data_IF_864705623137
#
_entry.id   IF_864705623137
#
_cell.length_a   1.000
_cell.length_b   1.000
_cell.length_c   1.000
_cell.angle_alpha   90.00
_cell.angle_beta   90.00
_cell.angle_gamma   90.00
#
_symmetry.space_group_name_H-M   'P 1'
#
loop_
_entity.id
_entity.type
_entity.pdbx_description
1 polymer ?
#
# COMPACT_ATOMS: atom_id res chain seq x y z
N UNK A 1 14.28 38.71 -1.29
CA UNK A 1 15.38 37.92 -1.19
C UNK A 1 15.63 36.23 -1.66
N UNK A 2 16.93 36.25 -2.51
CA UNK A 2 16.96 34.81 -3.09
C UNK A 2 17.55 33.71 -2.28
N UNK A 3 17.22 32.85 -1.99
CA UNK A 3 17.64 31.74 -0.54
C UNK A 3 19.75 31.93 -0.82
N UNK A 4 20.24 31.86 -1.55
CA UNK A 4 21.52 32.03 -1.50
C UNK A 4 21.94 33.45 -0.94
N UNK A 5 21.02 34.79 -1.34
CA UNK A 5 21.53 36.07 -0.47
C UNK A 5 20.86 35.99 1.21
N UNK A 6 19.71 35.37 1.57
CA UNK A 6 19.45 34.56 2.81
C UNK A 6 20.49 34.58 3.36
N UNK A 7 20.95 33.19 2.46
CA UNK A 7 22.41 32.67 3.34
C UNK A 7 23.99 32.75 3.41
N UNK A 8 24.23 33.70 2.47
CA UNK A 8 25.01 34.86 2.84
C UNK A 8 24.72 36.13 3.69
N UNK A 9 23.45 36.63 3.96
CA UNK A 9 23.30 37.65 5.45
C UNK A 9 23.56 36.78 6.39
N UNK A 10 23.21 35.32 6.71
CA UNK A 10 23.16 35.05 8.11
C UNK A 10 24.33 33.83 8.24
N UNK A 11 25.44 33.31 7.40
CA UNK A 11 26.56 33.01 7.52
C UNK A 11 27.64 33.19 8.54
N UNK A 12 27.34 34.75 8.96
CA UNK A 12 28.79 35.01 9.53
C UNK A 12 28.37 35.35 10.92
N UNK A 13 26.99 34.84 11.23
CA UNK A 13 26.42 34.27 12.55
C UNK A 13 27.18 33.47 13.40
N UNK A 14 27.35 33.70 14.62
CA UNK A 14 27.82 32.79 15.87
C UNK A 14 26.66 32.39 16.75
N UNK A 15 25.36 33.11 17.01
CA UNK A 15 24.90 32.93 18.18
C UNK A 15 23.35 32.96 17.20
N UNK A 16 22.33 32.07 18.28
CA UNK A 16 20.96 32.06 17.92
C UNK A 16 20.54 32.07 19.25
N UNK A 17 19.10 32.84 19.41
CA UNK A 17 18.59 33.60 20.64
C UNK A 17 16.92 32.69 19.89
N UNK A 18 16.74 31.79 21.05
CA UNK A 18 15.18 31.11 21.63
C UNK A 18 14.32 32.02 21.94
N UNK A 19 13.13 32.21 20.76
CA UNK A 19 12.45 33.35 20.90
C UNK A 19 10.90 32.34 21.46
N UNK A 20 11.01 31.73 21.02
CA UNK A 20 9.29 30.85 21.73
C UNK A 20 9.43 29.49 22.03
N UNK A 21 8.98 28.89 22.92
CA UNK A 21 9.42 27.63 23.56
C UNK A 21 8.13 26.60 23.69
N UNK A 22 7.37 25.55 23.17
CA UNK A 22 5.78 25.03 23.24
C UNK A 22 6.50 23.82 23.72
N UNK A 23 5.66 23.50 24.84
CA UNK A 23 5.79 22.48 25.59
C UNK A 23 4.18 21.62 25.20
N UNK A 24 4.25 20.39 25.04
CA UNK A 24 2.75 19.53 24.42
C UNK A 24 2.89 18.37 24.56
N UNK A 25 1.87 17.78 25.05
CA UNK A 25 1.80 16.28 24.86
C UNK A 25 1.21 15.60 23.37
N UNK A 26 1.91 15.04 22.84
CA UNK A 26 1.45 14.10 22.13
C UNK A 26 0.80 12.59 22.14
N UNK A 27 -0.09 12.46 21.16
CA UNK A 27 -0.22 11.05 21.78
C UNK A 27 -0.54 10.08 20.34
N UNK A 28 -0.24 9.19 20.23
CA UNK A 28 -0.32 8.36 19.29
C UNK A 28 -1.01 6.96 19.83
N UNK A 29 -2.12 6.71 18.97
CA UNK A 29 -3.05 5.82 19.28
C UNK A 29 -2.51 4.55 18.43
N UNK A 30 -2.71 3.39 19.26
CA UNK A 30 -2.47 2.09 18.58
C UNK A 30 -3.29 1.87 16.60
N UNK A 31 -2.77 1.34 16.12
CA UNK A 31 -3.54 0.93 15.07
C UNK A 31 -4.87 0.28 15.56
N UNK A 32 -6.02 0.45 14.74
CA UNK A 32 -7.34 -0.35 14.72
C UNK A 32 -7.10 -1.63 14.05
N UNK A 33 -8.43 -2.67 14.38
CA UNK A 33 -7.64 -3.90 13.85
C UNK A 33 -7.37 -3.89 12.54
N UNK A 34 -7.80 -5.02 11.68
CA UNK A 34 -7.12 -5.08 10.57
C UNK A 34 -8.65 -5.09 9.70
N UNK A 35 -9.08 -4.06 8.72
CA UNK A 35 -9.67 -4.40 7.92
C UNK A 35 -9.09 -4.99 6.36
N UNK A 36 -10.00 -5.48 5.79
CA UNK A 36 -9.07 -6.31 4.65
C UNK A 36 -8.23 -5.35 3.80
N UNK A 37 -8.67 -4.08 3.36
CA UNK A 37 -7.59 -3.60 3.13
C UNK A 37 -5.92 -3.21 3.35
N UNK A 38 -6.28 -2.88 4.84
CA UNK A 38 -5.50 -2.98 6.06
C UNK A 38 -4.57 -4.01 5.71
N UNK A 39 -5.03 -5.03 6.15
CA UNK A 39 -4.37 -6.27 6.12
C UNK A 39 -3.39 -6.72 4.97
N UNK A 40 -4.16 -6.40 3.44
CA UNK A 40 -3.33 -6.85 2.12
C UNK A 40 -2.26 -5.91 2.31
N UNK A 41 -2.49 -4.40 2.70
CA UNK A 41 -1.30 -3.23 2.48
C UNK A 41 -0.30 -4.19 3.54
N UNK A 42 -0.46 -4.06 4.85
CA UNK A 42 0.55 -4.21 5.74
C UNK A 42 1.19 -5.44 5.34
N UNK A 43 0.52 -6.78 5.35
CA UNK A 43 1.28 -7.86 4.93
C UNK A 43 2.09 -7.67 3.54
N UNK A 44 1.39 -7.51 2.47
CA UNK A 44 2.07 -7.24 1.14
C UNK A 44 3.47 -6.04 1.64
N UNK A 45 3.40 -5.21 1.99
CA UNK A 45 4.63 -4.67 2.53
C UNK A 45 5.76 -5.04 3.64
N UNK A 46 5.04 -5.72 4.48
CA UNK A 46 5.99 -6.29 5.73
C UNK A 46 6.60 -7.91 5.10
N UNK A 47 5.77 -8.75 4.76
CA UNK A 47 6.30 -10.06 4.20
C UNK A 47 6.71 -10.08 2.79
N UNK A 48 6.58 -8.94 2.37
CA UNK A 48 6.50 -9.05 0.46
C UNK A 48 6.23 -10.08 -0.10
N UNK A 49 4.75 -10.43 0.24
CA UNK A 49 4.07 -11.23 -0.70
C UNK A 49 2.79 -10.63 -1.69
N UNK A 50 2.01 -10.92 -2.75
CA UNK A 50 1.53 -10.09 -3.37
C UNK A 50 -0.04 -10.12 -2.46
N UNK A 51 -1.03 -9.38 -3.03
CA UNK A 51 -2.22 -9.57 -2.65
C UNK A 51 -2.88 -10.41 -2.88
N UNK A 52 -2.45 -11.26 -3.73
CA UNK A 52 -3.65 -12.81 -3.97
C UNK A 52 -2.85 -13.59 -3.01
N UNK A 53 -1.37 -13.49 -3.20
CA UNK A 53 -1.23 -14.47 -1.80
C UNK A 53 -1.36 -14.47 -0.45
N UNK A 54 -1.32 -13.22 -0.25
CA UNK A 54 -1.93 -12.70 0.98
C UNK A 54 -3.93 -12.88 1.13
N UNK A 55 -4.36 -12.59 0.57
CA UNK A 55 -5.52 -12.95 0.48
C UNK A 55 -5.98 -14.68 0.52
N UNK A 56 -5.34 -15.45 0.09
CA UNK A 56 -5.20 -16.99 -0.20
C UNK A 56 -4.78 -17.78 1.45
N UNK A 57 -3.55 -16.88 2.23
CA UNK A 57 -3.66 -17.34 2.70
C UNK A 57 -4.38 -16.82 4.18
N UNK A 58 -4.48 -16.40 3.90
CA UNK A 58 -5.78 -15.28 5.30
C UNK A 58 -6.94 -16.36 4.62
N UNK A 59 -7.57 -16.51 3.53
CA UNK A 59 -8.38 -17.62 3.62
C UNK A 59 -8.10 -18.99 4.05
N UNK A 60 -7.14 -19.27 4.19
CA UNK A 60 -6.83 -20.64 5.35
C UNK A 60 -6.95 -20.52 6.08
N UNK A 61 -6.14 -19.29 6.87
CA UNK A 61 -6.13 -18.97 8.49
C UNK A 61 -7.87 -19.48 8.91
N UNK A 62 -8.59 -18.49 7.86
CA UNK A 62 -10.17 -18.51 8.25
C UNK A 62 -11.20 -19.84 8.38
N UNK A 63 -10.93 -20.86 7.46
CA UNK A 63 -11.24 -21.89 7.01
C UNK A 63 -10.58 -23.24 8.24
N UNK A 64 -9.54 -22.60 8.59
CA UNK A 64 -8.99 -23.62 9.69
C UNK A 64 -9.49 -22.94 11.19
N UNK A 65 -10.55 -22.10 11.20
CA UNK A 65 -10.93 -21.30 12.43
C UNK A 65 -10.26 -20.26 13.34
N UNK A 66 -8.81 -20.16 13.31
CA UNK A 66 -7.91 -19.36 13.66
C UNK A 66 -8.22 -17.64 13.60
N UNK A 67 -8.68 -17.53 12.45
CA UNK A 67 -9.21 -15.66 12.29
C UNK A 67 -10.63 -15.49 12.20
N UNK A 68 -10.76 -14.61 12.33
CA UNK A 68 -12.49 -14.32 11.64
C UNK A 68 -12.81 -14.16 9.94
N UNK A 69 -13.64 -13.43 9.32
CA UNK A 69 -13.92 -13.77 8.27
C UNK A 69 -13.04 -12.57 7.29
N UNK A 70 -12.46 -12.91 6.63
CA UNK A 70 -11.41 -11.50 5.94
C UNK A 70 -11.76 -10.72 4.73
N UNK A 71 -12.66 -11.24 4.16
CA UNK A 71 -13.56 -9.88 3.74
C UNK A 71 -14.44 -9.06 4.42
N UNK A 72 -14.01 -7.95 4.49
CA UNK A 72 -14.35 -6.95 5.73
C UNK A 72 -14.04 -5.44 5.45
N UNK A 73 -14.88 -4.82 5.79
CA UNK A 73 -14.52 -3.19 5.73
C UNK A 73 -15.06 -2.98 6.97
N UNK A 74 -15.51 -3.75 8.30
CA UNK A 74 -15.54 -3.12 9.55
C UNK A 74 -14.40 -3.05 10.31
N UNK A 75 -14.32 -2.36 11.21
CA UNK A 75 -13.35 -2.47 12.77
C UNK A 75 -13.72 -2.78 13.95
N UNK A 76 -14.82 -3.17 14.06
CA UNK A 76 -15.23 -3.22 15.19
C UNK A 76 -15.20 -4.56 15.72
N UNK A 77 -15.04 -5.02 17.09
CA UNK A 77 -14.89 -6.42 17.61
C UNK A 77 -16.14 -6.31 18.21
N UNK A 78 -16.28 -7.29 18.16
CA UNK A 78 -17.91 -8.32 18.95
C UNK A 78 -17.51 -8.39 20.58
N UNK A 79 -18.60 -7.77 21.32
CA UNK A 79 -18.24 -7.20 22.56
C UNK A 79 -17.92 -8.36 23.33
N UNK A 80 -18.55 -10.04 23.15
CA UNK A 80 -18.06 -11.34 23.06
C UNK A 80 -16.68 -11.79 23.52
N UNK A 81 -15.80 -10.88 22.37
CA UNK A 81 -14.57 -11.12 22.21
C UNK A 81 -13.85 -10.39 23.17
N UNK A 82 -14.44 -8.73 23.20
CA UNK A 82 -13.86 -7.62 23.89
C UNK A 82 -13.65 -8.02 25.59
N UNK A 83 -14.82 -8.61 26.09
CA UNK A 83 -14.65 -9.12 27.38
C UNK A 83 -13.81 -10.36 27.32
N UNK A 84 -13.53 -11.53 26.60
CA UNK A 84 -12.81 -12.12 26.32
C UNK A 84 -11.23 -12.03 26.48
N UNK A 85 -10.97 -10.90 25.76
CA UNK A 85 -9.83 -10.44 25.46
C UNK A 85 -9.30 -9.72 26.51
N UNK A 86 -9.96 -9.24 26.88
CA UNK A 86 -9.94 -7.78 28.70
C UNK A 86 -9.80 -9.31 29.63
N UNK A 87 -10.16 -9.91 29.89
CA UNK A 87 -9.86 -11.22 30.81
C UNK A 87 -9.33 -12.36 30.70
N UNK A 88 -8.31 -11.99 29.90
CA UNK A 88 -7.10 -12.86 29.30
C UNK A 88 -6.12 -11.83 29.06
N UNK A 89 -6.27 -10.92 29.02
CA UNK A 89 -4.64 -9.74 27.99
C UNK A 89 -4.06 -9.10 29.60
N UNK A 90 -5.54 -8.10 29.84
CA UNK A 90 -5.49 -7.65 30.68
C UNK A 90 -4.20 -7.61 32.40
N UNK A 91 -4.10 -9.16 33.00
CA UNK A 91 -3.72 -9.67 33.37
C UNK A 91 -1.78 -9.63 32.91
N UNK A 92 -2.04 -10.03 32.00
CA UNK A 92 -0.71 -10.47 30.86
C UNK A 92 -0.04 -8.78 30.74
N UNK A 93 -0.52 -7.78 29.94
CA UNK A 93 0.00 -6.77 29.71
C UNK A 93 -0.16 -5.48 30.84
N UNK A 94 -0.19 -5.75 32.21
CA UNK A 94 -0.21 -4.76 33.22
C UNK A 94 0.07 -3.53 33.00
N UNK A 95 -0.64 -2.89 33.07
CA UNK A 95 -0.25 -1.05 32.64
C UNK A 95 -0.67 -0.53 31.59
N UNK A 96 -0.85 -1.43 30.40
CA UNK A 96 -0.51 -1.19 28.86
C UNK A 96 -1.65 -1.39 28.34
N UNK A 97 -2.62 -2.34 28.54
CA UNK A 97 -3.75 -2.61 28.09
C UNK A 97 -5.11 -1.91 28.45
N UNK A 98 -5.95 -1.67 27.77
CA UNK A 98 -6.93 -0.49 27.51
C UNK A 98 -7.72 -1.03 26.64
N UNK A 99 -8.98 -1.34 27.12
CA UNK A 99 -10.38 -2.04 26.11
C UNK A 99 -10.81 -0.99 25.45
N UNK A 100 -10.80 -1.07 24.13
CA UNK A 100 -11.20 0.04 22.97
C UNK A 100 -12.37 -0.91 22.20
N UNK A 101 -13.43 0.18 22.46
CA UNK A 101 -14.42 -0.41 21.14
C UNK A 101 -14.36 0.40 19.77
N UNK A 102 -14.11 -0.18 19.09
CA UNK A 102 -14.06 0.33 17.61
C UNK A 102 -15.83 -0.07 17.33
N UNK A 103 -16.01 1.42 16.10
CA UNK A 103 -17.23 1.06 15.40
C UNK A 103 -17.07 0.91 13.91
N UNK A 104 -17.90 0.21 13.32
CA UNK A 104 -18.03 -0.08 11.86
C UNK A 104 -18.21 1.42 11.41
N UNK A 105 -17.74 1.45 10.09
CA UNK A 105 -17.37 2.58 8.82
C UNK A 105 -19.12 3.00 8.64
N UNK A 106 -19.72 3.97 8.46
CA UNK A 106 -20.68 4.65 8.07
C UNK A 106 -21.16 3.65 6.50
N UNK A 107 -20.41 3.26 5.73
CA UNK A 107 -20.57 2.34 4.81
C UNK A 107 -20.39 0.78 4.99
N UNK A 108 -20.23 0.32 6.25
CA UNK A 108 -19.89 -1.12 6.18
C UNK A 108 -21.64 -1.50 6.19
N UNK A 109 -21.92 -2.11 5.04
CA UNK A 109 -22.71 -3.12 4.88
C UNK A 109 -23.49 -3.96 5.38
N UNK A 110 -22.62 -4.54 6.51
CA UNK A 110 -22.70 -5.15 7.22
C UNK A 110 -22.47 -5.52 8.72
N UNK A 111 -23.88 -4.54 9.26
CA UNK A 111 -23.04 -4.86 11.54
C UNK A 111 -23.08 -5.92 11.58
N UNK A 112 -23.00 -6.87 11.09
CA UNK A 112 -22.71 -8.36 11.34
C UNK A 112 -20.97 -9.15 11.22
N UNK A 113 -20.36 -7.85 10.44
CA UNK A 113 -18.89 -8.37 10.41
C UNK A 113 -18.14 -7.52 11.00
N UNK A 114 -17.32 -8.61 12.12
CA UNK A 114 -16.38 -8.12 12.28
C UNK A 114 -14.82 -8.07 12.15
N UNK A 115 -14.14 -7.02 12.56
CA UNK A 115 -12.73 -6.81 11.80
C UNK A 115 -11.76 -8.73 11.58
N UNK A 116 -10.78 -8.49 11.37
CA UNK A 116 -9.77 -9.58 11.44
C UNK A 116 -8.88 -9.71 12.23
N UNK A 117 -9.21 -10.38 12.88
CA UNK A 117 -8.90 -10.57 14.15
C UNK A 117 -8.64 -12.08 14.66
N UNK A 118 -8.10 -12.86 15.91
CA UNK A 118 -7.63 -14.15 16.47
C UNK A 118 -9.23 -14.26 17.01
N UNK A 119 -9.42 -15.75 16.94
CA UNK A 119 -10.83 -16.13 16.83
C UNK A 119 -10.61 -16.58 18.64
N UNK A 120 -10.05 -17.03 19.02
CA UNK A 120 -9.42 -16.91 20.54
C UNK A 120 -8.28 -16.56 21.15
N UNK A 121 -8.85 -15.82 22.34
CA UNK A 121 -7.04 -15.19 23.36
C UNK A 121 -6.15 -16.61 23.29
N UNK A 122 -4.56 -16.23 23.03
CA UNK A 122 -3.59 -17.24 23.24
C UNK A 122 -2.42 -16.27 23.71
N UNK A 123 -1.42 -17.16 24.25
CA UNK A 123 -0.04 -15.80 24.46
C UNK A 123 1.10 -16.29 22.98
N UNK A 124 1.69 -15.67 22.85
CA UNK A 124 2.72 -15.93 22.10
C UNK A 124 3.52 -17.07 22.20
N UNK A 125 4.08 -17.91 23.34
CA UNK A 125 4.31 -19.20 23.25
C UNK A 125 3.50 -20.11 21.97
N UNK A 126 1.84 -19.89 22.64
CA UNK A 126 1.35 -20.77 21.75
C UNK A 126 0.90 -20.41 19.80
N UNK A 127 1.43 -19.47 19.84
CA UNK A 127 1.49 -19.05 17.84
C UNK A 127 1.40 -20.38 17.13
N UNK A 128 3.03 -21.16 16.83
CA UNK A 128 3.69 -21.83 16.51
C UNK A 128 2.31 -23.36 16.63
N UNK A 129 2.12 -23.61 17.80
CA UNK A 129 1.51 -24.92 18.13
C UNK A 129 0.04 -24.75 17.50
N UNK A 130 -0.68 -23.82 17.63
CA UNK A 130 -1.64 -23.29 16.65
C UNK A 130 -1.96 -23.73 15.61
N UNK A 131 -1.21 -22.83 14.92
CA UNK A 131 -1.02 -23.06 13.64
C UNK A 131 -0.43 -24.27 12.65
N UNK A 132 0.33 -25.06 13.34
CA UNK A 132 0.23 -26.26 13.79
C UNK A 132 -0.75 -27.23 13.33
N UNK A 133 -1.02 -27.04 14.76
CA UNK A 133 -2.46 -28.18 15.03
C UNK A 133 -3.90 -27.83 13.94
N UNK A 134 -3.45 -26.49 13.28
CA UNK A 134 -4.75 -26.47 12.06
C UNK A 134 -4.13 -26.88 10.60
N UNK A 135 -3.13 -27.57 10.63
CA UNK A 135 -2.62 -28.26 9.90
C UNK A 135 -1.83 -27.53 8.53
N UNK A 136 -1.92 -26.00 9.17
CA UNK A 136 -1.02 -25.12 8.54
C UNK A 136 0.81 -24.94 8.54
N UNK A 137 1.35 -25.65 7.37
CA UNK A 137 3.42 -25.87 7.61
C UNK A 137 3.58 -24.70 7.37
N UNK A 138 2.50 -23.68 6.02
CA UNK A 138 3.30 -22.59 5.75
C UNK A 138 3.78 -21.72 6.77
N UNK A 139 5.32 -21.36 6.21
CA UNK A 139 6.01 -20.58 7.17
C UNK A 139 5.01 -18.90 6.70
N UNK A 140 4.87 -18.50 5.40
CA UNK A 140 4.04 -17.33 5.17
C UNK A 140 3.00 -17.17 6.05
N UNK A 141 2.11 -18.45 5.83
CA UNK A 141 0.75 -18.45 6.65
C UNK A 141 0.72 -18.20 7.98
N UNK A 142 1.96 -18.62 9.14
CA UNK A 142 2.51 -18.41 10.07
C UNK A 142 2.81 -17.08 10.48
N UNK A 143 3.53 -16.46 9.41
CA UNK A 143 4.05 -15.10 9.92
C UNK A 143 2.31 -13.62 9.69
N UNK A 144 1.60 -14.38 8.77
CA UNK A 144 0.40 -13.64 8.58
C UNK A 144 -0.35 -13.80 9.70
N UNK A 145 -0.33 -15.13 10.23
CA UNK A 145 -1.43 -15.17 11.45
C UNK A 145 -0.58 -14.36 12.56
N UNK A 146 0.73 -14.30 12.98
CA UNK A 146 1.22 -13.48 13.72
C UNK A 146 1.04 -12.01 13.97
N UNK A 147 1.18 -11.77 12.42
CA UNK A 147 0.54 -10.19 12.23
C UNK A 147 -0.69 -9.78 13.00
N UNK A 148 -2.04 -10.51 12.17
CA UNK A 148 -2.73 -10.41 13.02
C UNK A 148 -3.39 -10.42 14.18
N UNK A 149 -2.60 -11.89 15.12
CA UNK A 149 -2.16 -11.76 16.63
C UNK A 149 -2.05 -10.15 17.40
N UNK A 150 -0.67 -10.00 17.15
CA UNK A 150 -0.43 -8.74 17.35
C UNK A 150 -1.05 -7.42 16.76
N UNK A 151 -1.48 -7.29 15.86
CA UNK A 151 -2.15 -5.95 15.56
C UNK A 151 -3.88 -6.23 16.60
N UNK A 152 -4.18 -7.21 16.56
CA UNK A 152 -5.67 -7.70 17.41
C UNK A 152 -4.78 -7.45 18.80
N UNK A 153 -4.22 -7.52 19.59
CA UNK A 153 -3.70 -7.00 20.83
C UNK A 153 -3.33 -6.24 20.98
N UNK A 154 -2.59 -5.36 20.22
CA UNK A 154 -2.19 -4.06 20.38
C UNK A 154 -3.27 -3.04 19.98
N UNK A 155 -4.33 -3.66 19.32
CA UNK A 155 -5.34 -2.41 19.18
C UNK A 155 -6.12 -2.00 20.49
N UNK A 156 -5.90 -2.89 22.01
CA UNK A 156 -6.05 -3.28 22.93
C UNK A 156 -5.27 -1.88 23.84
N UNK A 157 -3.96 -1.61 23.26
CA UNK A 157 -3.05 -1.34 24.28
C UNK A 157 -3.40 0.40 24.36
N UNK A 158 -2.93 1.03 25.63
CA UNK A 158 -2.84 2.54 25.71
C UNK A 158 -2.00 3.22 24.97
N UNK A 159 -2.57 4.69 24.42
CA UNK A 159 -1.67 4.97 23.78
C UNK A 159 -0.20 5.69 24.04
N UNK A 160 0.51 5.46 22.82
CA UNK A 160 2.07 6.16 23.32
C UNK A 160 1.89 7.66 23.43
N UNK A 161 2.66 7.94 24.85
CA UNK A 161 2.37 9.41 24.66
C UNK A 161 4.03 9.75 24.57
N UNK A 162 3.99 11.25 24.26
CA UNK A 162 5.23 12.16 24.01
C UNK A 162 5.51 13.06 24.51
N UNK A 163 6.46 13.87 25.56
CA UNK A 163 6.49 15.12 25.26
C UNK A 163 7.41 15.72 24.09
N UNK A 164 6.20 16.86 24.01
CA UNK A 164 6.82 17.43 22.47
C UNK A 164 7.11 18.76 22.90
N UNK A 165 8.37 18.98 22.07
CA UNK A 165 8.99 20.36 22.20
C UNK A 165 9.11 21.58 20.70
N UNK A 166 7.78 22.36 20.78
CA UNK A 166 8.40 23.01 19.03
C UNK A 166 9.30 24.87 19.89
N UNK A 167 10.23 24.63 19.21
CA UNK A 167 11.11 25.73 19.24
C UNK A 167 11.64 26.44 18.45
N UNK A 168 11.26 27.93 18.19
CA UNK A 168 11.25 28.98 17.55
C UNK A 168 12.99 29.76 17.51
N UNK A 169 13.86 29.29 16.96
CA UNK A 169 15.18 30.34 17.19
C UNK A 169 14.84 31.22 16.19
N UNK A 170 15.33 32.68 16.25
CA UNK A 170 15.47 33.98 15.39
C UNK A 170 17.22 34.26 15.09
N UNK A 171 17.66 34.30 14.27
CA UNK A 171 19.02 34.37 13.78
C UNK A 171 18.89 35.99 12.84
N UNK A 172 19.67 36.69 13.56
CA UNK A 172 18.88 38.63 12.92
C UNK A 172 17.52 38.52 12.79
N UNK A 173 16.80 38.69 11.25
CA UNK A 173 15.57 39.20 11.52
C UNK A 173 14.90 37.48 11.03
N UNK A 174 15.58 36.74 11.18
CA UNK A 174 14.59 35.75 10.55
C UNK A 174 14.50 34.10 11.51
N UNK A 175 13.47 33.57 11.24
CA UNK A 175 13.31 32.43 11.97
C UNK A 175 13.29 31.49 11.42
N UNK A 176 13.98 30.05 12.40
CA UNK A 176 14.35 28.50 12.37
C UNK A 176 13.90 28.00 13.27
N UNK A 177 12.48 27.01 13.00
CA UNK A 177 11.86 25.82 13.34
C UNK A 177 12.41 24.62 14.28
N UNK A 178 12.37 24.23 14.83
CA UNK A 178 13.05 22.89 15.74
C UNK A 178 11.86 22.38 16.23
N UNK A 179 11.25 20.98 15.94
CA UNK A 179 10.46 19.95 17.15
C UNK A 179 10.93 18.51 16.94
N UNK A 180 11.38 18.70 18.30
CA UNK A 180 11.46 17.39 18.98
C UNK A 180 10.46 16.62 19.56
N UNK A 181 10.75 15.31 20.01
CA UNK A 181 9.79 14.53 20.72
C UNK A 181 10.80 13.94 21.40
N UNK A 182 10.01 13.24 22.92
CA UNK A 182 10.89 12.50 23.63
C UNK A 182 9.72 11.23 23.96
N UNK A 183 10.01 10.50 23.88
CA UNK A 183 8.74 8.99 24.44
C UNK A 183 8.75 9.20 25.92
N UNK A 184 7.51 9.43 26.20
CA UNK A 184 7.35 9.25 27.90
C UNK A 184 6.39 8.10 28.55
N UNK A 185 5.63 7.42 27.16
CA UNK A 185 5.19 6.21 27.86
C UNK A 185 5.23 5.28 26.61
N UNK A 186 5.61 3.77 26.25
CA UNK A 186 5.43 3.51 25.64
C UNK A 186 4.01 2.69 25.17
N UNK A 187 3.24 2.59 26.23
CA UNK A 187 1.54 2.32 25.43
C UNK A 187 2.22 1.10 24.95
N UNK A 188 0.34 1.02 23.60
CA UNK A 188 1.07 -0.10 22.67
C UNK A 188 2.27 -0.61 22.34
N UNK A 189 2.86 0.29 22.60
CA UNK A 189 4.76 -0.19 21.59
C UNK A 189 5.84 -1.30 22.67
N UNK A 190 5.03 -1.28 23.70
CA UNK A 190 5.42 -2.02 24.96
C UNK A 190 5.20 -3.55 24.88
N UNK A 191 3.97 -3.72 24.23
CA UNK A 191 3.51 -5.10 24.23
C UNK A 191 4.41 -6.66 23.91
N UNK A 192 5.13 -5.84 22.47
CA UNK A 192 5.62 -6.93 22.16
C UNK A 192 7.59 -7.31 21.78
N UNK A 193 7.98 -5.55 22.52
CA UNK A 193 9.00 -5.28 22.47
C UNK A 193 9.87 -5.69 23.31
N UNK A 194 9.63 -7.09 24.11
CA UNK A 194 10.57 -7.68 24.63
C UNK A 194 11.43 -8.33 23.32
N UNK A 195 11.06 -8.62 22.52
CA UNK A 195 11.81 -9.52 21.33
C UNK A 195 12.54 -8.41 20.80
N UNK A 196 12.14 -7.27 21.04
CA UNK A 196 13.44 -5.84 19.90
C UNK A 196 14.32 -5.59 21.14
N UNK A 197 14.28 -5.54 22.18
CA UNK A 197 15.24 -4.93 22.97
C UNK A 197 16.52 -5.43 23.38
N UNK A 198 15.85 -7.44 23.00
CA UNK A 198 17.07 -8.27 23.34
C UNK A 198 18.01 -8.58 22.24
N UNK A 199 17.73 -7.86 20.83
CA UNK A 199 18.09 -8.21 19.86
C UNK A 199 19.10 -7.00 18.88
N UNK A 200 18.88 -5.69 20.16
CA UNK A 200 19.35 -4.68 20.04
C UNK A 200 21.12 -3.96 19.91
N UNK A 201 21.82 -4.87 20.11
CA UNK A 201 23.20 -4.65 20.12
C UNK A 201 23.91 -4.95 18.45
N UNK A 202 23.16 -5.70 17.50
CA UNK A 202 24.23 -5.66 16.13
C UNK A 202 22.57 -5.53 15.22
N UNK A 203 22.49 -4.45 14.75
CA UNK A 203 22.43 -4.29 12.89
C UNK A 203 21.79 -3.13 12.65
N UNK A 204 23.47 -2.68 12.03
CA UNK A 204 22.81 -1.37 11.08
C UNK A 204 22.34 -2.01 9.92
N UNK A 205 21.41 -2.04 9.29
CA UNK A 205 20.84 -1.29 8.13
C UNK A 205 19.69 -1.53 7.52
N UNK A 206 18.98 -1.01 7.43
CA UNK A 206 17.64 0.01 6.16
C UNK A 206 16.54 -0.51 6.97
N UNK A 207 15.99 -0.41 7.80
CA UNK A 207 14.65 0.91 6.84
C UNK A 207 14.43 2.43 7.81
N UNK A 208 14.39 3.61 7.06
CA UNK A 208 14.22 4.80 7.35
C UNK A 208 13.07 4.76 8.45
N UNK A 209 12.67 4.27 9.60
CA UNK A 209 12.35 4.37 10.79
C UNK A 209 13.34 5.31 11.30
N UNK A 210 13.04 6.40 11.26
CA UNK A 210 13.80 7.38 12.10
C UNK A 210 13.53 6.79 13.26
N UNK A 211 15.00 6.67 14.07
CA UNK A 211 14.96 6.27 15.67
C UNK A 211 14.58 7.29 16.03
N UNK A 212 13.95 7.00 16.80
CA UNK A 212 12.90 9.02 17.30
C UNK A 212 13.78 8.67 18.11
N UNK A 213 14.47 10.62 18.07
CA UNK A 213 15.10 10.90 18.83
C UNK A 213 14.52 11.05 20.00
N UNK A 214 15.25 10.39 21.15
CA UNK A 214 14.46 11.11 22.41
C UNK A 214 14.87 11.77 23.05
N UNK A 215 15.06 12.99 22.25
CA UNK A 215 15.42 14.45 22.76
C UNK A 215 14.75 15.28 23.43
N UNK A 216 14.84 15.80 24.56
CA UNK A 216 14.80 16.66 25.30
C UNK A 216 15.11 17.86 25.84
N UNK A 217 15.14 19.13 25.26
CA UNK A 217 16.07 20.12 25.67
C UNK A 217 15.82 20.78 26.88
N UNK A 218 16.70 21.14 27.65
CA UNK A 218 16.44 21.72 29.05
C UNK A 218 16.60 23.49 28.63
N UNK A 219 15.98 24.05 27.81
CA UNK A 219 16.28 25.60 27.40
C UNK A 219 15.12 26.23 27.49
N UNK A 220 15.51 27.52 27.93
CA UNK A 220 14.35 28.86 27.99
C UNK A 220 14.45 29.85 27.31
N UNK A 221 13.11 30.44 27.64
CA UNK A 221 12.76 31.64 26.24
C UNK A 221 14.24 32.61 26.86
N UNK A 222 14.79 33.43 25.45
CA UNK A 222 15.57 34.12 25.36
C UNK A 222 17.36 33.21 25.86
N UNK A 223 17.50 32.07 25.53
CA UNK A 223 18.58 31.53 25.54
C UNK A 223 19.72 31.86 24.41
N UNK A 224 20.71 32.04 25.00
CA UNK A 224 21.29 32.20 23.66
C UNK A 224 22.26 31.31 23.25
N UNK A 225 22.30 30.67 22.17
CA UNK A 225 22.52 29.34 21.75
C UNK A 225 24.16 29.35 20.53
N UNK A 226 24.85 28.48 20.41
CA UNK A 226 26.64 29.02 19.59
C UNK A 226 25.81 28.17 18.07
N UNK A 227 25.85 29.17 17.50
CA UNK A 227 25.73 28.87 15.80
C UNK A 227 26.69 27.86 15.39
N UNK A 228 26.66 26.52 15.32
CA UNK A 228 28.08 25.80 14.80
C UNK A 228 28.33 25.97 13.68
N UNK A 229 26.77 25.58 12.95
CA UNK A 229 27.16 25.11 11.28
C UNK A 229 25.72 25.56 10.45
N UNK A 230 25.68 26.83 9.84
CA UNK A 230 24.76 27.14 8.56
C UNK A 230 25.03 25.95 6.83
N UNK A 231 23.89 24.92 7.05
CA UNK A 231 23.91 24.23 6.38
C UNK A 231 22.91 25.01 4.79
N UNK A 232 23.08 25.56 3.53
CA UNK A 232 22.05 25.61 2.35
C UNK A 232 21.88 24.11 1.66
N UNK A 233 20.83 23.34 2.50
CA UNK A 233 19.84 22.06 1.47
C UNK A 233 19.49 22.43 0.37
N UNK A 234 20.20 21.86 -0.71
CA UNK A 234 18.97 22.34 -1.67
C UNK A 234 17.91 20.70 -1.84
N UNK A 235 16.80 21.04 -2.27
CA UNK A 235 15.95 20.14 -2.13
C UNK A 235 15.61 19.63 -3.38
N UNK A 236 15.92 18.64 -3.92
CA UNK A 236 15.92 18.25 -5.02
C UNK A 236 14.24 17.26 -4.87
N UNK A 237 13.13 17.91 -6.00
CA UNK A 237 12.10 17.15 -6.05
C UNK A 237 12.54 16.22 -6.79
N UNK A 238 12.01 14.57 -6.39
CA UNK A 238 12.69 13.44 -7.05
C UNK A 238 10.89 13.60 -7.63
N UNK A 239 10.81 12.83 -8.73
CA UNK A 239 9.87 12.45 -9.60
C UNK A 239 8.55 11.44 -8.59
N UNK A 240 7.46 11.70 -8.59
CA UNK A 240 6.44 10.36 -7.78
C UNK A 240 7.09 9.28 -7.64
N UNK A 241 6.72 8.44 -6.82
CA UNK A 241 7.43 6.90 -6.70
C UNK A 241 6.44 6.21 -7.25
N UNK A 242 6.77 4.99 -8.32
CA UNK A 242 5.95 4.03 -8.89
C UNK A 242 4.93 3.41 -7.85
N UNK A 243 4.06 3.28 -8.38
CA UNK A 243 3.06 2.45 -7.64
C UNK A 243 3.48 1.18 -7.09
N UNK A 244 3.45 0.33 -6.03
CA UNK A 244 3.61 -0.73 -5.07
C UNK A 244 2.49 -1.03 -5.06
N UNK A 245 2.53 -2.88 -5.67
CA UNK A 245 1.25 -3.14 -5.10
C UNK A 245 0.71 -3.52 -3.68
N UNK A 246 1.34 -3.30 -2.43
CA UNK A 246 0.85 -2.60 -1.25
C UNK A 246 0.28 -1.63 -0.93
N UNK A 247 0.33 -0.09 -1.46
CA UNK A 247 -0.04 1.37 -1.67
C UNK A 247 -1.22 1.00 -2.71
N UNK A 248 -1.70 -0.14 -3.55
CA UNK A 248 -2.58 -0.28 -4.40
C UNK A 248 -4.11 -0.55 -3.44
N UNK A 249 -3.76 -0.95 -3.22
CA UNK A 249 -5.49 -1.26 -2.25
C UNK A 249 -6.16 -0.01 -1.40
N UNK A 250 -5.26 0.36 -0.52
CA UNK A 250 -5.04 1.77 -0.05
C UNK A 250 -6.05 2.76 -0.86
N UNK A 251 -5.03 2.88 -2.53
CA UNK A 251 -5.66 3.83 -3.20
C UNK A 251 -6.94 4.10 -3.46
N UNK A 252 -7.36 1.98 -4.03
CA UNK A 252 -8.77 2.33 -4.26
C UNK A 252 -9.49 2.15 -3.62
N UNK A 253 -9.42 2.24 -2.09
CA UNK A 253 -10.26 2.51 -1.09
C UNK A 253 -10.42 3.63 -0.66
N UNK A 254 -9.55 4.70 -0.62
CA UNK A 254 -9.34 5.95 -0.70
C UNK A 254 -10.50 6.82 -1.60
N UNK A 255 -10.36 6.42 -3.07
CA UNK A 255 -10.76 6.32 -4.06
C UNK A 255 -12.25 5.89 -3.92
N UNK A 256 -12.74 5.03 -3.16
CA UNK A 256 -14.42 4.17 -3.04
C UNK A 256 -14.01 3.62 -3.94
N UNK A 257 -13.06 3.06 -4.70
CA UNK A 257 -13.18 1.85 -5.69
C UNK A 257 -12.95 0.62 -5.39
N UNK A 258 -14.21 -0.30 -5.96
CA UNK A 258 -13.81 -1.93 -5.22
C UNK A 258 -14.25 -1.83 -3.52
N UNK A 259 -14.34 -3.44 -3.28
CA UNK A 259 -14.75 -4.05 -2.17
C UNK A 259 -14.00 -4.56 -1.63
N UNK A 260 -13.70 -5.30 -0.26
CA UNK A 260 -12.86 -6.28 0.33
C UNK A 260 -13.08 -7.67 -0.59
N UNK A 261 -14.23 -7.96 -1.01
CA UNK A 261 -14.59 -8.98 -2.30
C UNK A 261 -13.79 -8.94 -3.34
N UNK A 262 -13.14 -7.60 -4.12
CA UNK A 262 -12.52 -7.29 -5.32
C UNK A 262 -11.23 -6.90 -5.52
N UNK A 263 -10.13 -6.16 -4.35
CA UNK A 263 -8.87 -6.30 -3.79
C UNK A 263 -8.32 -6.66 -4.69
N UNK A 264 -7.97 -8.23 -4.28
CA UNK A 264 -6.91 -9.22 -4.50
C UNK A 264 -7.67 -9.52 -6.40
N UNK A 265 -8.01 -9.22 -7.01
CA UNK A 265 -8.80 -9.59 -7.94
C UNK A 265 -8.68 -8.33 -8.79
N UNK A 266 -7.96 -7.67 -8.61
CA UNK A 266 -7.74 -6.54 -9.57
C UNK A 266 -6.49 -7.12 -10.33
N UNK A 267 -5.03 -6.27 -9.78
CA UNK A 267 -4.21 -6.58 -10.33
C UNK A 267 -3.79 -7.81 -10.99
N UNK A 268 -4.33 -9.15 -10.18
CA UNK A 268 -4.32 -10.52 -11.08
C UNK A 268 -5.29 -10.25 -12.70
N UNK A 269 -5.78 -9.66 -12.37
CA UNK A 269 -6.28 -9.66 -13.90
C UNK A 269 -6.30 -8.82 -14.56
N UNK A 270 -5.56 -7.58 -14.21
CA UNK A 270 -4.80 -6.82 -15.15
C UNK A 270 -3.58 -7.02 -15.84
N UNK A 271 -2.50 -8.17 -14.89
CA UNK A 271 -1.24 -8.61 -15.55
C UNK A 271 -1.92 -9.86 -16.33
N UNK A 272 -2.88 -10.36 -16.33
CA UNK A 272 -3.30 -11.59 -16.97
C UNK A 272 -3.49 -10.86 -18.01
N UNK A 273 -3.88 -10.22 -18.23
CA UNK A 273 -4.46 -9.02 -19.57
C UNK A 273 -3.31 -8.52 -20.32
N UNK A 274 -2.20 -8.44 -19.77
CA UNK A 274 -1.28 -7.77 -19.68
C UNK A 274 -0.92 -6.39 -20.35
N UNK A 275 -2.28 -5.50 -19.11
CA UNK A 275 -1.93 -4.48 -19.13
C UNK A 275 -1.08 -3.66 -18.15
N UNK A 276 -0.67 -4.77 -17.39
CA UNK A 276 0.83 -4.12 -16.41
C UNK A 276 1.55 -4.99 -16.42
N UNK A 277 2.83 -5.29 -15.51
CA UNK A 277 3.26 -5.84 -15.06
C UNK A 277 3.83 -5.62 -14.01
N UNK A 278 4.10 -6.48 -13.01
CA UNK A 278 4.90 -6.24 -11.58
C UNK A 278 6.33 -6.73 -11.29
N UNK A 279 7.06 -6.07 -10.97
CA UNK A 279 8.56 -6.39 -10.46
C UNK A 279 8.59 -7.57 -9.34
N UNK A 280 9.12 -8.71 -10.01
CA UNK A 280 9.47 -9.92 -9.06
C UNK A 280 10.31 -9.80 -8.02
N UNK A 281 10.65 -8.34 -7.59
CA UNK A 281 11.62 -8.20 -6.34
C UNK A 281 10.11 -7.90 -5.36
N UNK A 282 10.64 -8.19 -4.23
CA UNK A 282 9.79 -7.60 -2.84
C UNK A 282 9.07 -6.46 -2.65
N UNK A 283 9.48 -5.36 -3.99
CA UNK A 283 9.03 -4.80 -3.89
C UNK A 283 7.73 -4.10 -4.78
N UNK A 284 7.50 -5.64 -5.83
CA UNK A 284 6.02 -5.22 -6.19
C UNK A 284 5.82 -4.57 -6.54
N UNK A 285 6.57 -3.73 -7.36
CA UNK A 285 6.77 -2.62 -8.28
C UNK A 285 5.35 -2.61 -10.13
N UNK A 286 4.39 -2.05 -9.98
CA UNK A 286 3.80 -2.15 -10.90
C UNK A 286 4.00 -0.46 -12.44
N UNK A 287 4.00 -1.58 -13.55
CA UNK A 287 4.55 -0.50 -14.42
C UNK A 287 3.31 -1.04 -15.48
N UNK A 288 2.80 0.16 -16.26
CA UNK A 288 1.78 0.19 -17.33
C UNK A 288 2.96 -0.49 -18.23
N UNK A 289 2.39 -1.44 -19.11
CA UNK A 289 2.86 -1.89 -20.32
C UNK A 289 2.37 -0.88 -21.57
N UNK A 290 3.12 -0.81 -22.71
CA UNK A 290 2.34 -0.22 -23.88
C UNK A 290 1.22 -0.97 -24.64
N UNK A 291 0.40 -1.87 -23.88
CA UNK A 291 -1.08 -2.17 -24.37
C UNK A 291 -2.09 -1.53 -22.90
N UNK A 292 -1.46 -1.07 -21.64
CA UNK A 292 -2.47 -0.66 -20.98
C UNK A 292 -2.19 0.32 -21.43
N UNK A 293 -1.16 1.57 -21.76
CA UNK A 293 -1.31 2.35 -21.91
C UNK A 293 -2.75 3.06 -23.33
N UNK A 294 -2.02 2.18 -24.70
CA UNK A 294 -3.33 2.49 -26.00
C UNK A 294 -4.39 1.93 -25.31
N UNK A 295 -4.92 1.39 -24.55
CA UNK A 295 -6.10 0.34 -23.96
C UNK A 295 -7.05 2.36 -23.16
N UNK A 296 -6.30 2.51 -22.30
CA UNK A 296 -6.50 4.13 -21.34
C UNK A 296 -6.69 5.08 -22.55
N UNK A 297 -5.79 5.06 -23.56
CA UNK A 297 -6.04 6.27 -24.46
C UNK A 297 -7.17 5.98 -25.53
N UNK A 298 -7.64 4.95 -25.84
CA UNK A 298 -8.58 4.39 -26.70
C UNK A 298 -10.30 5.13 -25.43
N UNK A 299 -9.90 4.81 -24.35
CA UNK A 299 -11.42 5.43 -23.40
C UNK A 299 -11.46 6.36 -23.35
N UNK A 300 -10.22 7.43 -22.94
CA UNK A 300 -10.13 8.60 -22.97
C UNK A 300 -11.06 9.22 -24.03
N UNK A 301 -10.80 8.97 -25.33
CA UNK A 301 -11.37 9.66 -26.77
C UNK A 301 -12.70 9.28 -27.24
N UNK A 302 -13.08 7.92 -26.88
CA UNK A 302 -14.25 7.84 -26.72
C UNK A 302 -15.16 7.57 -26.01
N UNK A 303 -14.86 6.86 -24.72
CA UNK A 303 -15.86 6.68 -23.62
C UNK A 303 -15.47 6.94 -22.24
N UNK A 304 -15.14 8.06 -22.18
CA UNK A 304 -14.85 8.74 -20.66
C UNK A 304 -14.88 8.30 -19.68
N UNK A 305 -16.30 8.03 -19.60
CA UNK A 305 -17.17 8.08 -18.65
C UNK A 305 -16.60 6.57 -17.69
N UNK A 306 -16.09 5.57 -18.83
CA UNK A 306 -15.34 3.75 -18.38
C UNK A 306 -14.61 4.21 -17.65
N UNK A 307 -13.64 4.89 -17.32
CA UNK A 307 -12.39 5.45 -16.34
C UNK A 307 -12.73 6.87 -15.77
N UNK A 308 -13.82 7.20 -15.63
CA UNK A 308 -13.96 8.17 -14.65
C UNK A 308 -14.19 7.93 -13.02
N UNK A 309 -13.35 8.09 -11.68
CA UNK A 309 -12.98 7.18 -10.81
C UNK A 309 -14.41 8.01 -10.13
N UNK A 310 -15.16 9.28 -9.83
CA UNK A 310 -16.00 9.52 -9.62
C UNK A 310 -17.50 8.67 -10.34
N UNK A 311 -17.67 8.60 -11.43
CA UNK A 311 -18.74 7.42 -12.05
C UNK A 311 -18.50 5.85 -11.43
N UNK A 312 -17.39 5.61 -11.32
CA UNK A 312 -16.98 4.51 -10.79
C UNK A 312 -17.36 4.31 -9.49
N UNK A 313 -16.59 5.24 -8.44
CA UNK A 313 -17.44 5.58 -6.71
C UNK A 313 -19.10 5.29 -7.11
N UNK A 314 -19.42 6.26 -7.49
CA UNK A 314 -21.06 6.21 -7.55
C UNK A 314 -21.62 4.84 -7.83
N UNK A 315 -21.46 4.19 -9.12
CA UNK A 315 -22.01 3.06 -9.30
C UNK A 315 -21.83 1.85 -8.47
N UNK A 316 -20.49 1.99 -7.83
CA UNK A 316 -20.20 0.83 -6.31
C UNK A 316 -21.21 1.65 -5.16
N UNK A 317 -21.43 3.02 -4.85
CA UNK A 317 -22.21 3.12 -4.26
C UNK A 317 -24.04 2.90 -4.16
N UNK A 318 -24.24 2.88 -5.77
CA UNK A 318 -25.48 2.37 -6.24
C UNK A 318 -25.75 1.13 -5.84
N UNK A 319 -24.84 0.17 -6.01
CA UNK A 319 -24.92 -1.62 -5.54
C UNK A 319 -24.95 -1.42 -3.99
N UNK A 320 -24.04 -0.93 -3.56
CA UNK A 320 -24.47 -0.81 -1.96
C UNK A 320 -26.34 -0.16 -1.38
N UNK A 321 -26.72 0.56 -2.36
CA UNK A 321 -28.06 1.00 -2.05
C UNK A 321 -29.11 -0.06 -2.62
N UNK A 322 -28.84 -0.74 -3.74
CA UNK A 322 -29.82 -2.05 -4.38
C UNK A 322 -29.30 -2.50 -2.96
N UNK A 323 -28.93 -3.22 -2.12
CA UNK A 323 -28.49 -4.28 -1.14
C UNK A 323 -29.37 -3.62 0.34
N UNK A 324 -29.25 -2.62 0.43
CA UNK A 324 -30.40 -1.80 1.33
C UNK A 324 -31.57 -1.50 1.12
N UNK A 325 -32.16 -2.35 -0.23
CA UNK A 325 -33.39 -1.43 -1.05
C UNK A 325 -33.64 -0.53 -1.26
N UNK A 326 -32.85 0.58 -1.10
CA UNK A 326 -33.34 1.92 -1.43
C UNK A 326 -32.74 2.32 -2.81
N UNK A 327 -32.33 1.07 -3.88
CA UNK A 327 -32.30 1.40 -4.55
C UNK A 327 -32.60 0.34 -6.20
N UNK A 328 -33.38 0.10 -7.34
CA UNK A 328 -33.27 -1.05 -7.80
C UNK A 328 -32.57 -1.56 -8.52
N UNK A 329 -32.12 -2.56 -9.07
CA UNK A 329 -31.28 -3.17 -9.76
C UNK A 329 -31.58 -3.52 -10.99
N UNK A 330 -33.24 -3.38 -11.34
CA UNK A 330 -33.62 -3.32 -12.71
C UNK A 330 -33.04 -1.88 -13.70
N UNK A 331 -33.50 -0.73 -12.71
CA UNK A 331 -32.97 0.32 -13.27
C UNK A 331 -31.67 0.90 -13.29
N UNK A 332 -31.08 0.43 -12.25
CA UNK A 332 -29.39 0.53 -12.33
C UNK A 332 -28.39 -0.46 -13.74
N UNK A 333 -29.24 -1.39 -14.19
CA UNK A 333 -28.68 -1.81 -14.89
C UNK A 333 -28.93 -1.37 -16.51
N UNK A 334 -30.29 -1.38 -16.47
CA UNK A 334 -30.91 -0.24 -17.46
C UNK A 334 -30.35 1.20 -17.75
N UNK A 335 -29.87 1.68 -17.03
CA UNK A 335 -29.11 3.04 -17.13
C UNK A 335 -27.84 2.54 -17.63
N UNK A 336 -26.76 1.80 -16.85
CA UNK A 336 -25.70 1.53 -17.19
C UNK A 336 -25.80 0.61 -18.76
N UNK A 337 -26.71 0.17 -19.68
CA UNK A 337 -26.88 -0.47 -20.85
C UNK A 337 -27.27 1.13 -21.91
N UNK A 338 -28.04 1.73 -21.43
CA UNK A 338 -28.13 2.89 -22.13
C UNK A 338 -27.07 3.53 -23.03
N UNK A 339 -25.72 3.53 -21.60
CA UNK A 339 -25.02 4.30 -21.86
C UNK A 339 -23.69 3.38 -22.32
N UNK A 340 -23.90 2.61 -22.11
CA UNK A 340 -22.80 1.36 -22.77
C UNK A 340 -22.21 1.52 -23.90
N UNK A 341 -21.44 1.57 -24.57
CA UNK A 341 -20.96 2.01 -26.12
C UNK A 341 -21.54 0.68 -26.55
N UNK A 342 -22.42 0.82 -27.94
CA UNK A 342 -22.86 -0.29 -28.66
C UNK A 342 -21.62 -0.23 -29.38
N UNK A 343 -20.64 -1.31 -28.96
CA UNK A 343 -19.92 -1.44 -29.97
C UNK A 343 -20.30 -2.35 -31.05
N UNK A 344 -21.04 -1.88 -32.15
CA UNK A 344 -20.66 -2.51 -33.38
C UNK A 344 -19.17 -2.78 -33.42
N UNK A 345 -18.93 -4.20 -33.50
CA UNK A 345 -17.65 -5.39 -33.73
C UNK A 345 -16.51 -3.74 -33.64
N UNK A 346 -15.89 -3.44 -33.06
CA UNK A 346 -14.79 -2.59 -33.31
C UNK A 346 -14.00 -3.76 -34.41
N UNK A 347 -14.41 -3.16 -35.62
CA UNK A 347 -13.49 -4.01 -36.64
C UNK A 347 -12.55 -3.49 -36.26
N UNK A 348 -11.28 -4.64 -35.90
CA UNK A 348 -10.07 -4.63 -36.34
C UNK A 348 -10.17 -4.45 -37.35
N UNK A 349 -9.76 -3.07 -37.87
CA UNK A 349 -9.11 -2.61 -39.06
C UNK A 349 -7.67 -2.97 -38.74
N UNK A 350 -7.39 -4.35 -39.14
CA UNK A 350 -6.53 -5.13 -39.41
C UNK A 350 -5.99 -5.02 -41.23
N UNK A 351 -7.06 -4.60 -42.15
CA UNK A 351 -6.92 -4.27 -43.73
C UNK A 351 -6.16 -3.26 -44.08
N UNK A 352 -5.99 -2.37 -42.89
CA UNK A 352 -5.01 -1.50 -43.36
C UNK A 352 -3.32 -2.19 -43.38
N UNK A 353 -2.72 -2.54 -44.59
CA UNK A 353 -1.60 -3.09 -43.66
C UNK A 353 -0.71 -1.60 -44.00
N UNK A 354 -0.18 -1.64 -42.71
CA UNK A 354 0.87 -0.89 -42.91
C UNK A 354 2.44 -1.45 -43.00
N UNK A 355 3.34 -0.60 -43.09
CA UNK A 355 4.99 -1.04 -43.91
C UNK A 355 5.31 -2.02 -41.86
N UNK A 356 6.31 -2.34 -41.59
CA UNK A 356 6.94 -2.89 -40.37
C UNK A 356 7.91 -1.34 -40.15
N UNK A 357 8.06 -1.04 -39.29
CA UNK A 357 8.98 -0.42 -38.51
C UNK A 357 10.51 -0.88 -38.84
N UNK A 358 11.44 -0.03 -39.00
CA UNK A 358 12.82 0.42 -39.66
C UNK A 358 13.23 -0.98 -38.60
N UNK A 359 13.04 -1.08 -37.22
CA UNK A 359 13.55 -1.43 -36.02
C UNK A 359 12.81 -3.12 -36.09
N UNK A 360 11.19 -3.53 -36.56
CA UNK A 360 11.36 -4.37 -36.84
C UNK A 360 11.85 -5.24 -37.92
N UNK A 361 12.24 -4.79 -39.03
CA UNK A 361 12.85 -5.42 -40.03
C UNK A 361 14.00 -5.73 -39.86
N UNK A 362 15.13 -4.64 -39.50
CA UNK A 362 16.31 -5.16 -38.63
C UNK A 362 16.05 -6.20 -37.81
N UNK A 363 15.52 -6.11 -37.07
CA UNK A 363 15.49 -7.62 -36.02
C UNK A 363 15.70 -9.10 -36.63
N UNK A 364 14.19 -8.93 -37.44
CA UNK A 364 14.31 -10.08 -38.07
C UNK A 364 15.47 -10.47 -39.28
N UNK A 365 15.76 -9.20 -39.89
CA UNK A 365 17.11 -9.78 -40.94
C UNK A 365 18.29 -10.49 -39.88
N UNK A 366 18.71 -9.79 -38.62
CA UNK A 366 19.16 -10.26 -37.48
C UNK A 366 19.08 -11.74 -37.29
N UNK A 367 17.64 -12.08 -37.09
CA UNK A 367 17.45 -13.43 -36.57
C UNK A 367 17.97 -14.82 -37.89
N UNK A 368 17.17 -14.15 -39.07
CA UNK A 368 17.43 -14.69 -40.39
C UNK A 368 19.44 -15.02 -40.62
N UNK A 369 19.65 -13.82 -40.04
CA UNK A 369 21.40 -14.33 -40.62
C UNK A 369 21.50 -15.03 -39.32
N UNK A 370 21.03 -14.75 -37.99
CA UNK A 370 22.07 -15.47 -37.23
C UNK A 370 21.93 -16.64 -36.80
N UNK A 371 20.14 -17.04 -37.05
CA UNK A 371 20.02 -18.65 -37.49
C UNK A 371 20.25 -19.06 -38.64
N UNK A 372 20.65 -18.49 -39.72
CA UNK A 372 21.31 -18.86 -41.20
C UNK A 372 19.82 -19.79 -41.53
N UNK A 373 18.84 -18.99 -41.27
CA UNK A 373 17.09 -18.87 -41.98
C UNK A 373 17.23 -18.45 -43.14
N UNK A 374 16.67 -19.01 -44.18
CA UNK A 374 15.68 -18.40 -45.65
C UNK A 374 14.72 -18.24 -44.84
N UNK A 375 13.95 -17.48 -45.68
CA UNK A 375 12.87 -16.41 -45.42
C UNK A 375 11.79 -17.40 -45.83
N UNK A 376 11.27 -18.06 -45.09
CA UNK A 376 9.71 -18.80 -46.18
C UNK A 376 8.69 -17.95 -46.88
N UNK A 377 8.37 -18.44 -47.49
CA UNK A 377 7.03 -17.71 -48.44
C UNK A 377 6.21 -17.44 -48.09
N UNK A 378 6.01 -17.55 -46.73
CA UNK A 378 4.41 -17.13 -45.77
C UNK A 378 5.04 -15.69 -45.47
N UNK A 379 6.36 -15.25 -45.26
CA UNK A 379 6.63 -14.00 -44.58
C UNK A 379 7.24 -13.41 -45.42
N UNK A 380 7.24 -13.34 -46.62
CA UNK A 380 7.88 -12.72 -47.66
C UNK A 380 7.47 -11.07 -47.25
N UNK A 381 6.59 -10.95 -47.16
CA UNK A 381 5.85 -9.49 -47.19
C UNK A 381 5.90 -9.00 -45.61
N UNK A 382 6.69 -8.94 -45.08
CA UNK A 382 6.77 -8.68 -43.51
C UNK A 382 7.90 -7.13 -43.89
N UNK A 383 8.40 -6.69 -44.71
CA UNK A 383 8.58 -5.33 -44.88
C UNK A 383 7.37 -4.46 -44.90
N UNK A 384 6.51 -4.74 -45.70
CA UNK A 384 5.15 -3.99 -46.20
C UNK A 384 4.09 -4.50 -44.87
N UNK A 385 3.62 -5.89 -44.29
CA UNK A 385 3.01 -5.88 -43.61
C UNK A 385 3.46 -6.36 -42.38
N UNK A 386 3.05 -5.57 -41.87
CA UNK A 386 3.77 -5.38 -39.73
C UNK A 386 2.47 -6.98 -39.34
N UNK A 387 1.63 -7.25 -39.85
CA UNK A 387 1.40 -8.54 -39.16
C UNK A 387 2.31 -9.34 -39.36
N UNK A 388 2.85 -9.67 -40.60
CA UNK A 388 3.35 -10.54 -41.20
C UNK A 388 4.83 -10.48 -39.73
N UNK A 389 5.59 -9.35 -40.35
CA UNK A 389 6.90 -9.07 -38.90
C UNK A 389 5.90 -9.72 -37.38
N UNK A 390 4.93 -9.35 -36.92
CA UNK A 390 4.98 -9.82 -36.12
C UNK A 390 4.55 -11.01 -35.77
N UNK A 391 4.02 -12.09 -36.38
CA UNK A 391 3.89 -13.31 -36.72
C UNK A 391 5.42 -14.20 -37.16
N UNK A 392 5.91 -13.33 -37.83
CA UNK A 392 7.47 -14.16 -37.96
C UNK A 392 8.56 -13.67 -36.19
N UNK A 393 8.03 -12.69 -35.69
CA UNK A 393 8.75 -12.28 -34.90
C UNK A 393 8.31 -13.68 -33.00
N UNK A 394 6.91 -13.16 -32.91
CA UNK A 394 6.58 -14.17 -32.48
C UNK A 394 6.73 -16.00 -32.63
N UNK A 395 6.94 -16.46 -33.85
CA UNK A 395 7.19 -17.44 -34.02
C UNK A 395 8.90 -17.85 -33.70
N UNK A 396 9.55 -16.71 -33.60
CA UNK A 396 11.31 -17.10 -33.89
C UNK A 396 11.79 -16.05 -32.42
N UNK A 397 11.41 -15.52 -31.81
CA UNK A 397 12.08 -14.97 -30.80
C UNK A 397 11.76 -15.18 -29.09
N UNK A 398 10.87 -16.28 -29.33
CA UNK A 398 10.63 -17.32 -28.08
C UNK A 398 11.70 -18.71 -28.24
N UNK A 399 12.84 -18.57 -29.44
CA UNK A 399 13.99 -19.75 -29.39
C UNK A 399 14.34 -19.10 -27.89
N UNK A 400 14.77 -20.04 -27.42
CA UNK A 400 15.95 -19.88 -26.03
C UNK A 400 17.31 -19.50 -26.64
N UNK A 401 18.14 -18.94 -26.12
CA UNK A 401 19.59 -18.89 -26.67
C UNK A 401 20.18 -20.66 -26.17
N UNK A 402 20.43 -21.05 -27.01
CA UNK A 402 21.65 -22.31 -27.02
C UNK A 402 23.21 -21.69 -26.80
#
# INVERSE_FOLDING_TARGET
MGTSQLFESLKDNKACLLKDLKNSILETKPKKPFITSTLLEKASSELGLSIAEVQSLAQNLFEAGLITYIRTDAESLSVEFLDEAESFYAPIYKDLYLKREYKAGKQSQAEAHEAIRITHPHTTEDLESIVYNANITNQDASQLYQLIFERTIESQGKNAIYDKQDLLFKIKNEYFKCSVKGLKSAGFLAMFSKKELENDESNDDKDNKGKEQNAQFNLKIDDVLSLNDLVLATIKRNAPSAYKEADFVKLLENKGIGRPSTYASYLPTLVKREYISISQDKKHIITPTHKGKRVVEVFENAYQFIIDLTYTKQMEEVLDEIVENKSSYVDFISNLNSKCPKIEKLERNDDEIKPSSEGQITYIENILRDLQLNLSEEFENYKEDNRVAKAFLNRYSEVPNR
#
